data_IF_276291473057
#
_entry.id   IF_276291473057
#
_cell.length_a   1.000
_cell.length_b   1.000
_cell.length_c   1.000
_cell.angle_alpha   90.00
_cell.angle_beta   90.00
_cell.angle_gamma   90.00
#
_symmetry.space_group_name_H-M   'P 1'
#
loop_
_entity.id
_entity.type
_entity.pdbx_description
1 polymer ?
#
# COMPACT_ATOMS: atom_id res chain seq x y z
N UNK A 1 27.72 -10.90 -20.92
CA UNK A 1 26.36 -11.45 -20.34
C UNK A 1 25.62 -10.73 -18.45
N UNK A 2 26.53 -9.81 -17.68
CA UNK A 2 26.39 -9.23 -16.60
C UNK A 2 25.40 -7.90 -17.28
N UNK A 3 25.84 -6.99 -18.13
CA UNK A 3 25.72 -6.05 -18.24
C UNK A 3 24.54 -5.81 -19.27
N UNK A 4 24.40 -6.27 -19.79
CA UNK A 4 23.31 -6.85 -20.80
C UNK A 4 21.61 -6.91 -19.76
N UNK A 5 21.70 -8.25 -18.85
CA UNK A 5 20.76 -8.17 -17.77
C UNK A 5 20.36 -6.85 -16.86
N UNK A 6 20.96 -6.08 -16.39
CA UNK A 6 21.29 -4.95 -15.72
C UNK A 6 20.82 -3.95 -16.71
N UNK A 7 20.21 -3.63 -17.77
CA UNK A 7 20.10 -2.82 -18.15
C UNK A 7 18.31 -2.92 -18.55
N UNK A 8 18.19 -4.03 -18.85
CA UNK A 8 16.53 -4.50 -18.34
C UNK A 8 15.80 -4.70 -17.24
N UNK A 9 16.75 -4.68 -16.42
CA UNK A 9 15.92 -4.82 -14.78
C UNK A 9 16.05 -2.85 -14.05
N UNK A 10 16.51 -2.49 -14.48
CA UNK A 10 16.59 -0.98 -13.81
C UNK A 10 15.73 -0.06 -14.35
N UNK A 11 15.08 -0.41 -15.56
CA UNK A 11 13.86 0.67 -15.89
C UNK A 11 12.13 -0.15 -15.35
N UNK A 12 12.49 -1.47 -15.17
CA UNK A 12 11.45 -2.54 -14.69
C UNK A 12 11.09 -1.82 -13.12
N UNK A 13 12.64 -1.74 -12.20
CA UNK A 13 12.12 -1.85 -11.04
C UNK A 13 11.92 -0.23 -10.72
N UNK A 14 12.45 0.77 -11.51
CA UNK A 14 11.68 2.22 -11.79
C UNK A 14 10.45 2.13 -11.98
N UNK A 15 9.61 1.51 -12.88
CA UNK A 15 8.22 1.17 -12.59
C UNK A 15 7.40 0.45 -11.70
N UNK A 16 8.33 -0.28 -11.08
CA UNK A 16 7.72 -0.68 -9.88
C UNK A 16 7.58 0.56 -8.82
N UNK A 17 8.42 0.85 -8.53
CA UNK A 17 8.74 1.72 -7.50
C UNK A 17 7.84 2.92 -7.32
N UNK A 18 7.85 3.59 -9.20
CA UNK A 18 6.58 4.01 -9.56
C UNK A 18 5.06 4.08 -9.65
N UNK A 19 4.74 2.91 -9.56
CA UNK A 19 3.41 2.13 -8.99
C UNK A 19 3.21 2.25 -7.46
N UNK A 20 4.13 1.51 -6.96
CA UNK A 20 3.98 1.65 -5.45
C UNK A 20 3.57 2.83 -4.92
N UNK A 21 4.00 4.29 -5.43
CA UNK A 21 3.10 5.57 -5.02
C UNK A 21 4.47 5.63 -3.55
N UNK A 22 5.66 5.64 -3.97
CA UNK A 22 5.80 6.70 -2.14
C UNK A 22 5.83 7.27 -1.71
N UNK A 23 5.45 8.91 -2.38
CA UNK A 23 4.46 10.07 -2.26
C UNK A 23 3.66 9.76 -0.90
N UNK A 24 2.62 8.44 -1.24
CA UNK A 24 1.74 8.34 -0.36
C UNK A 24 1.59 7.40 0.76
N UNK A 25 2.93 7.27 0.99
CA UNK A 25 3.15 6.58 2.34
C UNK A 25 3.53 7.27 3.24
N UNK A 26 3.23 8.94 3.14
CA UNK A 26 3.22 10.08 4.45
C UNK A 26 1.96 9.94 5.25
N UNK A 27 0.56 9.06 4.31
CA UNK A 27 -0.51 8.84 4.57
C UNK A 27 -0.71 7.62 5.74
N UNK A 28 0.48 7.19 5.81
CA UNK A 28 1.04 5.69 6.98
C UNK A 28 1.76 6.61 7.93
N UNK A 29 2.11 7.51 7.89
CA UNK A 29 2.66 8.27 9.43
C UNK A 29 1.75 8.40 10.68
N UNK A 30 0.00 8.44 10.31
CA UNK A 30 -0.65 8.38 11.27
C UNK A 30 -0.80 6.85 11.93
N UNK A 31 0.10 5.68 11.71
CA UNK A 31 0.42 5.01 12.83
C UNK A 31 0.74 5.39 13.78
N UNK A 32 1.98 6.63 13.81
CA UNK A 32 2.43 6.70 15.45
C UNK A 32 1.79 7.75 16.12
N UNK A 33 0.37 7.86 15.59
CA UNK A 33 -0.76 8.71 16.61
C UNK A 33 -0.38 8.11 17.75
N UNK A 34 -0.96 6.73 17.95
CA UNK A 34 -0.88 6.45 19.11
C UNK A 34 0.29 6.19 20.06
N UNK A 35 1.29 6.13 19.38
CA UNK A 35 3.02 6.34 20.20
C UNK A 35 3.09 7.53 20.89
N UNK A 36 2.69 8.78 20.02
CA UNK A 36 2.84 10.03 20.57
C UNK A 36 1.85 10.37 21.26
N UNK A 37 0.69 9.60 21.32
CA UNK A 37 -0.66 10.13 22.52
C UNK A 37 -0.35 9.38 24.34
N UNK A 38 0.54 8.14 23.60
CA UNK A 38 0.38 7.18 24.97
C UNK A 38 1.64 7.59 25.39
N UNK A 39 2.73 8.64 24.60
CA UNK A 39 3.70 9.08 25.48
C UNK A 39 4.98 8.29 25.54
N UNK A 40 5.03 7.39 24.40
CA UNK A 40 5.69 5.95 24.54
C UNK A 40 7.28 6.17 23.31
N UNK A 41 7.37 7.57 23.09
CA UNK A 41 8.20 7.96 21.81
C UNK A 41 9.63 7.61 22.23
N UNK A 42 9.78 7.14 23.53
CA UNK A 42 11.75 7.19 24.44
C UNK A 42 11.69 5.76 24.71
N UNK A 43 10.66 5.00 24.13
CA UNK A 43 10.38 3.41 24.54
C UNK A 43 10.78 2.88 23.50
N UNK A 44 12.28 2.25 23.37
CA UNK A 44 12.90 1.56 22.16
C UNK A 44 12.21 1.01 21.36
N UNK A 45 11.36 -0.62 22.24
CA UNK A 45 10.68 -1.69 21.59
C UNK A 45 9.56 -0.72 20.61
N UNK A 46 8.66 -0.30 21.78
CA UNK A 46 7.75 0.45 21.20
C UNK A 46 8.17 1.58 19.77
N UNK A 47 8.84 1.76 19.79
CA UNK A 47 9.24 2.95 18.42
C UNK A 47 9.38 1.88 17.61
N UNK A 48 10.17 0.75 17.64
CA UNK A 48 10.81 -0.14 16.75
C UNK A 48 9.55 -0.94 16.21
N UNK A 49 8.59 -1.42 17.17
CA UNK A 49 7.54 -2.02 16.76
C UNK A 49 6.37 -0.93 15.60
N UNK A 50 6.11 0.17 16.35
CA UNK A 50 5.56 1.22 15.57
C UNK A 50 6.09 1.17 13.98
N UNK A 51 7.60 1.08 13.82
CA UNK A 51 8.52 1.68 12.61
C UNK A 51 8.15 0.08 11.89
N UNK A 52 8.30 -0.87 12.37
CA UNK A 52 8.18 -2.21 11.78
C UNK A 52 6.24 -1.75 10.87
N UNK A 53 5.08 -1.54 11.82
CA UNK A 53 3.94 -1.93 11.01
C UNK A 53 4.29 -0.76 10.37
N UNK A 54 4.79 0.71 10.33
CA UNK A 54 4.97 1.99 9.52
C UNK A 54 5.59 1.17 7.97
N UNK A 55 6.47 0.23 8.20
CA UNK A 55 6.80 -0.18 6.72
C UNK A 55 6.22 -1.35 6.33
N UNK A 56 5.46 -2.02 6.93
CA UNK A 56 4.50 -3.37 6.62
C UNK A 56 3.32 -2.29 5.58
N UNK A 57 2.93 -1.66 6.76
CA UNK A 57 1.88 -0.44 5.94
C UNK A 57 2.09 -0.13 5.07
N UNK A 58 3.61 0.51 4.43
CA UNK A 58 3.94 1.13 3.31
C UNK A 58 3.95 0.17 1.84
N UNK A 59 4.57 -1.26 2.50
CA UNK A 59 4.15 -2.59 0.83
C UNK A 59 2.77 -2.50 0.93
N UNK A 60 1.67 -2.71 2.09
CA UNK A 60 0.98 -3.14 1.70
C UNK A 60 -0.24 -2.12 1.46
N UNK A 61 -0.44 -0.57 1.19
CA UNK A 61 -1.17 0.65 0.65
C UNK A 61 -0.18 0.06 -0.85
N UNK A 62 1.14 -0.26 -1.09
CA UNK A 62 1.60 -0.32 -2.27
C UNK A 62 0.55 -1.44 -3.01
N UNK A 63 0.73 -2.54 -2.52
CA UNK A 63 0.01 -3.72 -3.02
C UNK A 63 -1.42 -3.33 -3.34
N UNK A 64 -2.00 -2.58 -2.68
CA UNK A 64 -3.71 -1.83 -2.82
C UNK A 64 -3.35 -0.86 -4.35
N UNK A 65 -2.21 0.01 -4.16
CA UNK A 65 -2.49 0.60 -5.46
C UNK A 65 -1.82 0.25 -6.77
N UNK A 66 -1.29 -0.63 -6.91
CA UNK A 66 -0.88 -1.51 -7.96
C UNK A 66 -2.24 -2.56 -8.20
N UNK A 67 -2.95 -3.13 -7.61
CA UNK A 67 -4.08 -3.94 -8.03
C UNK A 67 -5.36 -2.84 -8.57
N UNK A 68 -5.16 -1.43 -7.75
CA UNK A 68 -6.29 -0.25 -8.72
C UNK A 68 -5.78 -0.11 -9.78
N UNK A 69 -4.32 -0.10 -10.25
CA UNK A 69 -3.82 0.74 -11.30
C UNK A 69 -4.29 -0.66 -12.72
N UNK A 70 -4.10 -2.00 -12.05
CA UNK A 70 -4.37 -3.17 -13.02
C UNK A 70 -5.74 -3.26 -13.11
N UNK A 71 -6.49 -2.75 -11.98
CA UNK A 71 -8.11 -2.65 -12.19
C UNK A 71 -8.59 -1.76 -13.39
N UNK A 72 -8.02 -0.45 -13.48
CA UNK A 72 -8.14 0.88 -14.16
C UNK A 72 -7.39 1.00 -15.57
N UNK A 73 -6.96 0.00 -15.29
CA UNK A 73 -5.78 0.09 -17.03
C UNK A 73 -6.24 0.65 -18.23
N UNK A 74 -7.74 -0.11 -18.53
CA UNK A 74 -8.64 0.46 -19.81
C UNK A 74 -8.95 1.75 -19.91
N UNK A 75 -9.34 2.61 -18.64
CA UNK A 75 -9.65 3.77 -18.15
C UNK A 75 -8.40 4.67 -18.12
N UNK A 76 -7.65 4.39 -17.73
CA UNK A 76 -6.13 5.02 -17.45
C UNK A 76 -5.25 5.07 -18.39
N UNK A 77 -5.32 4.29 -19.61
CA UNK A 77 -4.97 4.31 -21.68
C UNK A 77 -6.01 5.80 -21.73
N UNK A 78 -7.24 5.62 -21.76
CA UNK A 78 -7.78 6.91 -22.43
C UNK A 78 -8.23 8.06 -21.64
N UNK A 79 -7.46 8.29 -20.28
CA UNK A 79 -7.29 9.50 -19.49
C UNK A 79 -6.08 10.57 -19.92
N UNK A 80 -6.43 11.71 -20.09
CA UNK A 80 -4.90 12.35 -20.76
C UNK A 80 -3.68 12.44 -20.09
N UNK A 81 -3.59 12.30 -18.23
CA UNK A 81 -2.78 12.60 -17.15
C UNK A 81 -2.56 11.09 -16.79
N UNK A 82 -3.52 9.98 -16.63
CA UNK A 82 -3.10 9.07 -16.50
C UNK A 82 -2.29 7.61 -16.79
N UNK A 83 -3.08 8.14 -18.36
CA UNK A 83 -2.16 7.04 -19.49
C UNK A 83 -0.38 6.87 -19.63
N UNK A 84 0.51 7.96 -18.74
CA UNK A 84 1.58 7.43 -18.27
C UNK A 84 2.00 6.88 -17.19
N UNK A 85 1.07 6.25 -16.37
CA UNK A 85 1.31 5.55 -15.16
C UNK A 85 2.01 4.20 -15.77
N UNK A 86 3.32 4.06 -15.26
CA UNK A 86 3.53 1.99 -15.66
C UNK A 86 2.68 1.20 -16.23
N UNK A 87 1.73 0.83 -15.36
CA UNK A 87 0.64 -0.02 -16.39
C UNK A 87 -0.11 0.02 -17.22
N UNK A 88 -0.52 1.22 -17.51
CA UNK A 88 -1.20 1.60 -18.52
C UNK A 88 -0.30 1.77 -19.86
N UNK A 89 0.65 2.68 -19.39
CA UNK A 89 1.70 2.91 -20.63
C UNK A 89 2.38 1.58 -20.89
N UNK A 90 2.08 0.27 -20.80
CA UNK A 90 3.08 -0.98 -21.12
C UNK A 90 4.37 -1.09 -20.26
N UNK A 91 5.07 -0.21 -19.47
CA UNK A 91 6.24 -0.01 -19.04
C UNK A 91 6.04 -1.17 -17.95
N UNK A 92 5.25 -1.20 -17.33
CA UNK A 92 5.19 -2.48 -16.33
C UNK A 92 3.99 -3.28 -16.64
N UNK A 93 4.36 -4.71 -16.94
CA UNK A 93 3.38 -5.86 -17.70
C UNK A 93 2.35 -6.18 -16.53
N UNK A 94 0.76 -6.62 -16.98
CA UNK A 94 0.04 -6.57 -15.91
C UNK A 94 0.51 -8.06 -15.48
N UNK A 95 1.17 -9.16 -15.80
CA UNK A 95 1.45 -10.17 -15.57
C UNK A 95 2.52 -10.09 -14.00
N UNK A 96 3.76 -8.95 -14.58
CA UNK A 96 4.54 -8.96 -13.49
C UNK A 96 4.22 -8.17 -12.49
N UNK A 97 3.27 -6.95 -13.02
CA UNK A 97 2.59 -6.19 -11.89
C UNK A 97 1.79 -7.18 -10.63
N UNK A 98 0.87 -7.87 -11.70
CA UNK A 98 0.13 -8.49 -10.41
C UNK A 98 0.54 -10.10 -9.20
N UNK A 99 2.32 -10.60 -10.12
CA UNK A 99 3.00 -11.07 -9.53
C UNK A 99 3.23 -10.43 -8.27
N UNK A 100 4.09 -9.10 -8.68
CA UNK A 100 4.60 -8.08 -6.86
C UNK A 100 3.47 -7.89 -6.78
N UNK A 101 2.28 -7.43 -6.45
CA UNK A 101 0.75 -7.08 -5.71
C UNK A 101 0.99 -8.14 -4.42
N UNK A 102 0.74 -9.85 -5.45
CA UNK A 102 0.45 -10.71 -4.84
C UNK A 102 1.93 -11.09 -3.44
N UNK A 103 2.84 -11.33 -4.12
CA UNK A 103 4.45 -11.30 -3.68
C UNK A 103 3.98 -10.32 -2.32
N UNK A 104 3.85 -9.03 -2.65
CA UNK A 104 3.74 -7.93 -1.28
C UNK A 104 2.59 -8.40 -0.68
N UNK A 105 1.53 -8.84 -0.32
CA UNK A 105 0.13 -9.26 0.40
C UNK A 105 0.71 -10.62 1.23
N UNK A 106 1.88 -11.43 0.02
CA UNK A 106 2.08 -12.70 1.22
C UNK A 106 3.13 -12.32 2.07
N UNK A 107 3.72 -11.68 2.01
CA UNK A 107 4.95 -11.45 3.07
C UNK A 107 3.75 -9.88 3.61
N UNK A 108 3.22 -8.91 3.65
CA UNK A 108 2.65 -8.05 4.69
C UNK A 108 1.69 -8.65 5.39
N UNK A 109 0.96 -9.42 4.76
CA UNK A 109 0.25 -9.56 6.20
C UNK A 109 0.13 -10.92 7.01
N UNK A 110 0.82 -11.90 6.73
CA UNK A 110 1.47 -12.50 7.85
C UNK A 110 2.39 -11.95 8.84
N UNK A 111 3.51 -11.09 8.38
CA UNK A 111 4.23 -9.96 8.91
C UNK A 111 3.35 -9.14 10.25
N UNK A 112 2.34 -8.88 9.65
CA UNK A 112 1.45 -7.99 10.20
C UNK A 112 0.58 -9.16 11.32
N UNK A 113 0.33 -10.54 11.29
CA UNK A 113 0.01 -10.99 12.29
C UNK A 113 1.03 -11.14 13.41
N UNK A 114 2.51 -11.54 12.46
CA UNK A 114 3.70 -11.73 13.59
C UNK A 114 4.06 -10.97 14.88
N UNK A 115 3.62 -9.61 14.16
CA UNK A 115 3.75 -8.53 14.98
C UNK A 115 2.83 -7.96 16.05
N UNK A 116 1.88 -7.93 15.62
CA UNK A 116 0.43 -8.05 16.77
C UNK A 116 -0.82 -8.97 15.90
N UNK A 117 -1.38 -9.49 16.31
CA UNK A 117 -2.71 -10.01 16.06
C UNK A 117 -3.96 -8.66 15.82
N UNK A 118 -3.78 -7.79 16.73
CA UNK A 118 -4.60 -7.01 16.47
C UNK A 118 -4.21 -6.33 15.03
N UNK A 119 -3.34 -5.56 14.89
CA UNK A 119 -2.46 -5.21 13.60
C UNK A 119 -2.54 -6.15 12.56
N UNK A 120 -2.95 -7.22 12.52
CA UNK A 120 -3.09 -8.22 11.23
C UNK A 120 -4.20 -8.11 11.08
N UNK A 121 -5.19 -8.09 11.97
CA UNK A 121 -6.47 -7.84 11.85
C UNK A 121 -6.80 -6.64 11.04
N UNK A 122 -6.25 -5.54 11.62
CA UNK A 122 -6.33 -4.19 10.82
C UNK A 122 -6.18 -3.94 9.51
N UNK A 123 -4.99 -4.14 9.51
CA UNK A 123 -4.20 -4.71 8.10
C UNK A 123 -5.15 -5.13 7.21
N UNK A 124 -5.82 -6.52 7.51
CA UNK A 124 -6.39 -7.23 6.34
C UNK A 124 -7.24 -6.73 6.16
N UNK A 125 -8.66 -5.91 7.11
CA UNK A 125 -9.50 -5.28 6.87
C UNK A 125 -8.85 -3.72 6.05
N UNK A 126 -8.08 -3.56 6.48
CA UNK A 126 -7.36 -2.00 5.34
C UNK A 126 -7.69 -2.47 3.68
N UNK A 127 -7.19 -3.91 3.99
CA UNK A 127 -6.75 -4.43 2.51
C UNK A 127 -8.03 -4.74 1.89
N UNK A 128 -9.26 -4.88 2.43
CA UNK A 128 -10.26 -5.66 1.87
C UNK A 128 -11.27 -4.77 1.65
N UNK A 129 -11.41 -3.17 2.46
CA UNK A 129 -11.94 -2.27 2.43
C UNK A 129 -11.28 -1.74 0.86
N UNK A 130 -10.18 -1.73 0.69
CA UNK A 130 -9.23 -0.77 -0.67
C UNK A 130 -9.83 -1.29 -2.09
N UNK A 131 -9.94 -3.02 -1.72
CA UNK A 131 -10.13 -4.08 -2.51
C UNK A 131 -11.74 -3.63 -3.32
N UNK A 132 -12.74 -3.57 -1.79
CA UNK A 132 -14.28 -3.62 -2.40
C UNK A 132 -14.10 -2.42 -3.08
N UNK A 133 -13.28 -1.16 -2.58
CA UNK A 133 -13.65 0.11 -2.79
C UNK A 133 -12.92 0.44 -4.43
N UNK A 134 -11.85 -0.34 -5.05
CA UNK A 134 -11.64 -0.35 -6.02
C UNK A 134 -12.76 -1.39 -7.46
N UNK A 135 -13.52 -2.72 -7.15
CA UNK A 135 -14.16 -3.09 -7.60
C UNK A 135 -15.73 -2.21 -7.70
N UNK A 136 -16.10 -2.13 -6.72
CA UNK A 136 -17.29 -1.58 -6.12
C UNK A 136 -18.08 -0.15 -6.12
N UNK A 137 -17.38 0.18 -4.88
CA UNK A 137 -17.46 1.36 -4.37
C UNK A 137 -16.64 2.72 -4.92
N UNK A 138 -16.07 2.92 -5.97
CA UNK A 138 -15.59 4.27 -6.34
C UNK A 138 -16.60 5.25 -7.11
N UNK A 139 -17.71 4.58 -7.84
CA UNK A 139 -18.66 5.44 -8.37
C UNK A 139 -19.77 5.79 -7.78
N UNK A 140 -19.65 5.86 -6.11
CA UNK A 140 -20.52 6.08 -5.77
C UNK A 140 -20.18 7.36 -5.00
N UNK A 141 -20.02 8.60 -4.85
CA UNK A 141 -19.51 10.11 -4.39
C UNK A 141 -18.84 10.14 -2.64
N UNK A 142 -20.38 9.84 -2.05
CA UNK A 142 -20.57 9.34 -0.37
C UNK A 142 -19.54 8.21 -0.05
N UNK A 143 -19.66 7.36 -0.45
CA UNK A 143 -19.02 6.70 -0.24
C UNK A 143 -17.42 6.38 -0.77
N UNK A 144 -17.28 7.11 -1.51
CA UNK A 144 -15.93 7.57 -1.48
C UNK A 144 -15.10 8.30 -0.19
N UNK A 145 -15.56 9.39 -0.03
CA UNK A 145 -15.54 10.11 1.25
C UNK A 145 -15.19 9.21 2.55
N UNK A 146 -16.89 8.95 2.58
CA UNK A 146 -16.38 7.39 3.70
C UNK A 146 -15.55 6.99 4.04
N UNK A 147 -14.91 6.08 2.74
CA UNK A 147 -13.66 4.79 2.61
C UNK A 147 -12.26 5.63 3.00
N UNK A 148 -11.89 7.43 2.25
CA UNK A 148 -11.00 8.07 2.71
C UNK A 148 -10.95 7.98 4.23
N UNK A 149 -12.04 8.64 4.83
CA UNK A 149 -11.99 9.01 6.11
C UNK A 149 -11.72 7.22 6.67
N UNK A 150 -12.19 6.15 6.61
CA UNK A 150 -12.18 4.52 6.89
C UNK A 150 -10.58 4.43 7.21
N UNK A 151 -9.75 4.59 5.55
CA UNK A 151 -8.60 4.49 5.57
C UNK A 151 -7.85 4.86 6.38
N UNK A 152 -8.08 6.53 6.92
CA UNK A 152 -7.00 7.37 7.85
C UNK A 152 -7.32 6.23 9.25
N UNK A 153 -8.86 6.06 9.83
CA UNK A 153 -8.86 5.65 11.09
C UNK A 153 -8.35 4.33 11.07
N UNK A 154 -8.17 3.46 10.20
CA UNK A 154 -7.97 2.12 10.23
C UNK A 154 -6.31 2.11 10.65
N UNK A 155 -5.52 3.43 9.80
CA UNK A 155 -4.27 3.50 9.98
C UNK A 155 -3.72 4.35 11.80
N UNK A 156 -4.74 4.36 12.34
CA UNK A 156 -4.52 5.10 13.67
C UNK A 156 -4.80 3.92 14.22
N UNK A 157 -5.85 3.07 14.18
CA UNK A 157 -6.54 2.01 14.93
C UNK A 157 -5.15 0.72 14.62
N UNK A 158 -4.56 0.82 13.71
CA UNK A 158 -3.17 0.26 13.45
C UNK A 158 -2.06 0.32 14.32
N UNK A 159 -1.83 1.67 14.38
CA UNK A 159 -0.82 1.82 15.55
C UNK A 159 -1.11 2.05 17.22
N UNK A 160 -2.34 1.95 16.92
CA UNK A 160 -3.24 1.42 18.81
C UNK A 160 -3.22 -0.25 19.21
N UNK A 161 -2.75 -0.89 17.83
CA UNK A 161 -2.58 -2.05 18.44
C UNK A 161 -0.85 -2.83 18.22
N UNK A 162 0.11 -1.94 18.43
CA UNK A 162 1.37 -1.83 18.33
C UNK A 162 1.83 -1.67 19.31
N UNK A 163 0.82 -1.03 20.32
CA UNK A 163 1.39 -0.45 21.70
C UNK A 163 0.97 -0.69 23.05
#
# INVERSE_FOLDING_TARGET
HSHFVLCYHLPMLKAILKTMRPKQWTKNVFIFVAIVFDRQLTHKDALLTCLAGFLIFCILSSSVYIINDIADVEADRAHPKKKDRPIASGKLSIPVATGVAIAFLLITIPSAFMLSTGFGFISSTFFLVNLAYSKWLKHIPLIDVMVIAADFLLRVAAGVTLI
#
